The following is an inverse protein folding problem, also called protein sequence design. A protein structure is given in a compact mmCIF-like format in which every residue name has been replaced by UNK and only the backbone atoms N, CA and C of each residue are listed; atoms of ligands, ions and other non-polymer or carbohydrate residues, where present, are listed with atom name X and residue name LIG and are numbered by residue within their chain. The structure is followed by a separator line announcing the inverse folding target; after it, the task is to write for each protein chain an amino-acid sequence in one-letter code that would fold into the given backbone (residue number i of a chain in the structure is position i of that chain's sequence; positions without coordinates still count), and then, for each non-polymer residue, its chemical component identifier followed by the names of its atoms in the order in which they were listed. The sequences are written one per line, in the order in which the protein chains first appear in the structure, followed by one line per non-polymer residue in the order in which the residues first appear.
data_IF_196271984439
#
_entry.id   IF_196271984439
#
_cell.length_a   1.000
_cell.length_b   1.000
_cell.length_c   1.000
_cell.angle_alpha   90.00
_cell.angle_beta   90.00
_cell.angle_gamma   90.00
#
_symmetry.space_group_name_H-M   'P 1'
#
loop_
_entity.id
_entity.type
_entity.pdbx_description
1 polymer ?
#
# COMPACT_ATOMS: atom_id res chain seq x y z
N UNK A 1 -4.60 4.32 2.10
CA UNK A 1 -3.05 4.24 2.34
C UNK A 1 -2.54 3.94 0.77
N UNK A 2 -2.41 2.89 0.50
CA UNK A 2 -2.06 2.33 -0.44
C UNK A 2 -2.68 3.03 -2.21
N UNK A 3 -3.50 4.12 -2.22
CA UNK A 3 -3.69 4.40 -3.21
C UNK A 3 -3.06 5.47 -3.38
N UNK A 4 -2.60 5.89 -2.36
CA UNK A 4 -1.97 7.23 -2.26
C UNK A 4 -0.22 6.79 -2.49
N UNK A 5 0.28 6.17 -2.37
CA UNK A 5 1.73 5.84 -2.93
C UNK A 5 1.51 5.52 -3.66
N UNK A 6 0.48 4.68 -4.61
CA UNK A 6 0.07 4.23 -6.04
C UNK A 6 0.09 5.57 -6.56
N UNK A 7 -0.44 6.51 -6.38
CA UNK A 7 -0.77 7.90 -7.02
C UNK A 7 0.64 8.83 -7.13
N UNK A 8 1.33 9.15 -6.23
CA UNK A 8 2.76 9.40 -6.30
C UNK A 8 3.92 8.63 -6.23
N UNK A 9 4.24 6.74 -6.60
CA UNK A 9 5.10 6.08 -7.43
C UNK A 9 6.33 6.52 -7.64
N UNK A 10 5.78 7.52 -8.83
CA UNK A 10 6.73 8.20 -9.89
C UNK A 10 7.58 9.06 -9.31
N UNK A 11 7.01 9.38 -8.36
CA UNK A 11 7.95 10.83 -7.53
C UNK A 11 8.66 10.45 -6.05
N UNK A 12 8.42 9.33 -5.99
CA UNK A 12 8.80 9.13 -4.27
C UNK A 12 9.13 7.03 -4.56
N UNK A 13 10.11 6.54 -4.44
CA UNK A 13 10.29 5.20 -4.55
C UNK A 13 9.47 4.59 -2.96
N UNK A 14 8.32 3.81 -3.84
CA UNK A 14 7.75 2.74 -2.89
C UNK A 14 7.97 2.50 -1.50
N UNK A 15 9.33 1.43 -1.55
CA UNK A 15 10.02 1.92 -0.26
C UNK A 15 10.17 2.64 0.76
N UNK A 16 10.51 3.86 0.40
CA UNK A 16 10.45 5.14 1.45
C UNK A 16 8.95 5.40 2.02
N UNK A 17 7.63 5.42 1.07
CA UNK A 17 6.74 5.72 1.55
C UNK A 17 6.13 4.61 2.34
N UNK A 18 6.34 3.28 2.04
CA UNK A 18 5.85 2.55 2.64
C UNK A 18 6.52 2.56 3.90
N UNK A 19 7.66 2.53 4.34
CA UNK A 19 8.56 2.86 5.74
C UNK A 19 7.81 4.03 6.24
N UNK A 20 7.74 5.65 6.09
CA UNK A 20 7.46 6.61 6.81
C UNK A 20 5.80 6.22 6.74
N UNK A 21 4.83 5.55 5.98
CA UNK A 21 3.86 5.06 6.22
C UNK A 21 3.12 4.42 7.34
N UNK A 22 4.23 3.72 7.41
CA UNK A 22 3.67 2.52 8.75
C UNK A 22 3.13 1.18 7.90
N UNK A 23 3.48 1.22 6.69
CA UNK A 23 2.56 0.26 5.93
C UNK A 23 3.63 -0.84 5.58
N UNK A 24 3.10 -2.11 5.42
CA UNK A 24 3.72 -3.21 4.51
C UNK A 24 4.06 -3.30 3.06
N UNK A 25 5.28 -3.09 2.49
CA UNK A 25 5.32 -3.49 0.97
C UNK A 25 4.56 -4.52 0.52
N UNK A 26 4.64 -5.74 1.14
CA UNK A 26 4.15 -7.03 0.59
C UNK A 26 2.84 -6.51 0.57
N UNK A 27 1.65 -6.08 1.46
CA UNK A 27 0.30 -5.53 1.13
C UNK A 27 0.16 -4.44 0.54
N UNK A 28 1.12 -3.29 -0.22
CA UNK A 28 0.69 -2.41 -1.47
C UNK A 28 1.17 -3.25 -2.91
N UNK A 29 1.61 -4.85 -2.99
CA UNK A 29 1.81 -5.15 -3.93
C UNK A 29 0.97 -6.05 -4.50
N UNK A 30 0.24 -6.39 -3.15
CA UNK A 30 -1.24 -7.55 -3.33
C UNK A 30 -2.28 -6.74 -3.11
N UNK A 31 -2.14 -5.13 -3.11
CA UNK A 31 -3.52 -3.96 -3.50
C UNK A 31 -3.21 -3.58 -4.84
N UNK A 32 -1.97 -3.97 -5.06
CA UNK A 32 -2.30 -3.03 -6.46
C UNK A 32 -2.48 -3.99 -7.40
N UNK A 33 -2.35 -5.63 -7.08
CA UNK A 33 -3.27 -6.41 -7.66
C UNK A 33 -4.72 -6.72 -7.97
N UNK A 34 -4.89 -6.42 -7.10
CA UNK A 34 -6.82 -6.46 -7.27
C UNK A 34 -7.20 -6.07 -7.84
N UNK A 35 -8.38 -5.98 -8.76
CA UNK A 35 -9.06 -5.46 -10.23
C UNK A 35 -9.99 -4.16 -9.28
N UNK A 36 -9.67 -3.26 -10.28
CA UNK A 36 -10.34 -1.77 -9.97
C UNK A 36 -11.93 -2.34 -9.20
N UNK A 37 -12.49 -3.26 -9.40
CA UNK A 37 -13.49 -3.40 -8.86
C UNK A 37 -13.93 -3.47 -7.49
N UNK A 38 -12.61 -3.72 -6.46
CA UNK A 38 -12.67 -3.48 -5.65
C UNK A 38 -11.93 -2.60 -4.75
N UNK A 39 -11.73 -1.40 -5.49
CA UNK A 39 -10.83 -0.34 -4.70
C UNK A 39 -11.33 0.08 -3.75
N UNK A 40 -12.84 0.07 -3.34
CA UNK A 40 -13.88 1.26 -2.75
C UNK A 40 -13.71 0.63 -1.04
N UNK A 41 -13.20 -0.80 -0.48
CA UNK A 41 -13.61 -0.80 0.84
C UNK A 41 -12.19 -1.58 1.15
N UNK A 42 -11.14 -1.88 1.39
CA UNK A 42 -10.11 -2.22 2.11
C UNK A 42 -9.15 -1.42 3.11
N UNK A 43 -9.80 -0.97 4.31
CA UNK A 43 -9.64 0.13 5.27
C UNK A 43 -9.62 -0.74 6.38
N UNK A 44 -8.50 -2.59 6.10
CA UNK A 44 -8.06 -2.98 6.82
C UNK A 44 -7.50 -4.31 6.01
N UNK A 45 -5.93 -4.54 6.30
CA UNK A 45 -5.71 -4.56 7.87
C UNK A 45 -4.83 -4.16 8.33
N UNK A 46 -4.10 -3.65 9.37
CA UNK A 46 -2.54 -3.95 9.92
C UNK A 46 -2.34 -5.18 9.57
N UNK A 47 -1.93 -5.62 9.15
CA UNK A 47 -0.79 -6.59 8.82
C UNK A 47 0.79 -6.54 9.90
N UNK A 48 0.33 -6.94 10.67
CA UNK A 48 1.17 -6.28 11.93
C UNK A 48 2.46 -7.37 11.81
N UNK A 49 3.44 -7.38 10.97
CA UNK A 49 4.79 -7.89 10.59
C UNK A 49 5.79 -7.26 11.74
N UNK A 50 5.86 -7.12 12.83
CA UNK A 50 6.62 -6.61 13.87
C UNK A 50 7.56 -7.73 14.01
N UNK A 51 8.66 -7.82 13.17
CA UNK A 51 9.93 -9.00 13.10
C UNK A 51 11.08 -8.46 14.05
#
# INVERSE_FOLDING_TARGET
MYAWIHKHRSEFPVQKMCKVLGVSRSGYYAWRGRPESLRGQAQEATDSSHS
#
